data_IF_906595824150
#
_entry.id   IF_906595824150
#
_cell.length_a   1.000
_cell.length_b   1.000
_cell.length_c   1.000
_cell.angle_alpha   90.00
_cell.angle_beta   90.00
_cell.angle_gamma   90.00
#
_symmetry.space_group_name_H-M   'P 1'
#
loop_
_entity.id
_entity.type
_entity.pdbx_description
1 polymer ?
#
# COMPACT_ATOMS: atom_id res chain seq x y z
N UNK A 1 -17.09 8.69 -5.14
CA UNK A 1 -15.29 8.62 -5.08
C UNK A 1 -14.94 8.94 -3.22
N UNK A 2 -15.51 9.19 -2.46
CA UNK A 2 -15.67 9.43 -1.06
C UNK A 2 -15.75 7.99 -0.64
N UNK A 3 -16.36 7.45 -0.68
CA UNK A 3 -16.61 5.91 -0.28
C UNK A 3 -15.70 5.00 -0.66
N UNK A 4 -15.29 5.44 -1.90
CA UNK A 4 -14.31 4.37 -2.29
C UNK A 4 -12.39 4.24 -1.45
N UNK A 5 -12.87 5.80 -1.55
CA UNK A 5 -11.44 5.65 -0.05
C UNK A 5 -11.46 5.66 0.94
N UNK A 6 -12.81 5.79 1.65
CA UNK A 6 -12.76 5.01 2.43
C UNK A 6 -13.09 3.92 2.59
N UNK A 7 -13.78 3.30 1.93
CA UNK A 7 -13.79 1.39 1.92
C UNK A 7 -12.37 1.21 1.76
N UNK A 8 -11.20 1.87 1.05
CA UNK A 8 -9.98 0.93 0.88
C UNK A 8 -8.87 1.63 1.84
N UNK A 9 -9.04 2.58 3.07
CA UNK A 9 -8.45 3.13 3.69
C UNK A 9 -8.99 2.22 4.96
N UNK A 10 -10.01 1.87 5.17
CA UNK A 10 -10.75 0.92 6.27
C UNK A 10 -9.33 -0.54 6.65
N UNK A 11 -9.16 -1.47 5.37
CA UNK A 11 -7.81 -2.01 5.55
C UNK A 11 -6.56 -1.33 5.66
N UNK A 12 -6.39 -0.78 5.91
CA UNK A 12 -5.13 0.07 6.53
C UNK A 12 -4.24 -0.57 7.90
N UNK A 13 -5.59 -0.61 9.11
CA UNK A 13 -5.24 -0.48 9.92
C UNK A 13 -4.19 -1.79 10.55
N UNK A 14 -5.50 -2.76 9.86
CA UNK A 14 -5.08 -4.01 10.32
C UNK A 14 -4.10 -4.56 9.23
N UNK A 15 -4.21 -4.06 7.91
CA UNK A 15 -3.21 -4.21 7.15
C UNK A 15 -1.43 -3.92 7.00
N UNK A 16 -1.44 -2.72 7.98
CA UNK A 16 -0.30 -2.35 7.80
C UNK A 16 0.49 -3.10 9.16
N UNK A 17 -0.18 -3.23 10.68
CA UNK A 17 -0.47 -4.49 11.07
C UNK A 17 0.26 -6.03 10.66
N UNK A 18 -0.41 -6.01 9.69
CA UNK A 18 0.69 -7.39 9.25
C UNK A 18 1.69 -7.18 8.97
N UNK A 19 1.87 -6.18 7.88
CA UNK A 19 3.33 -5.62 7.04
C UNK A 19 4.43 -5.72 8.59
N UNK A 20 4.18 -4.52 9.52
CA UNK A 20 5.26 -4.89 10.66
C UNK A 20 5.40 -5.91 11.24
N UNK A 21 4.25 -6.41 11.47
CA UNK A 21 4.55 -8.31 11.90
C UNK A 21 4.98 -9.54 11.14
N UNK A 22 5.03 -8.94 9.94
CA UNK A 22 5.23 -10.34 8.53
C UNK A 22 7.37 -9.43 8.41
N UNK A 23 7.89 -8.65 8.62
CA UNK A 23 8.95 -7.83 8.62
C UNK A 23 9.72 -7.96 9.92
N UNK A 24 8.80 -7.78 10.83
CA UNK A 24 9.71 -8.25 12.59
C UNK A 24 10.43 -9.23 12.62
N UNK A 25 8.96 -10.34 12.30
CA UNK A 25 9.27 -11.77 12.37
C UNK A 25 10.18 -12.19 11.41
N UNK A 26 10.69 -11.67 10.70
CA UNK A 26 11.41 -12.18 9.06
C UNK A 26 13.07 -12.11 10.01
N UNK A 27 13.54 -10.61 10.35
CA UNK A 27 14.18 -10.14 11.77
C UNK A 27 14.57 -10.73 12.72
N UNK A 28 13.81 -11.21 13.56
CA UNK A 28 13.51 -12.33 14.94
C UNK A 28 14.55 -13.71 13.55
N UNK A 29 14.21 -14.01 13.18
CA UNK A 29 14.23 -15.26 12.55
C UNK A 29 15.71 -15.17 12.18
N UNK A 30 16.05 -14.53 11.22
CA UNK A 30 16.90 -14.22 10.12
C UNK A 30 18.01 -13.14 10.80
N UNK A 31 18.71 -13.20 12.02
CA UNK A 31 19.30 -11.85 12.52
C UNK A 31 20.82 -11.50 11.17
N UNK A 32 20.97 -12.03 10.67
CA UNK A 32 22.19 -11.81 9.95
C UNK A 32 21.50 -10.54 8.46
N UNK A 33 20.27 -10.42 8.76
CA UNK A 33 19.42 -9.83 7.72
C UNK A 33 20.09 -8.14 8.41
N UNK A 34 20.40 -8.24 10.14
CA UNK A 34 20.26 -6.68 10.80
C UNK A 34 22.17 -6.82 10.77
N UNK A 35 23.01 -7.47 10.60
CA UNK A 35 24.31 -6.96 9.71
C UNK A 35 24.32 -6.18 8.33
N UNK A 36 23.18 -6.40 7.69
CA UNK A 36 23.31 -5.19 6.32
C UNK A 36 22.60 -3.98 6.95
N UNK A 37 23.50 -2.71 7.28
CA UNK A 37 23.12 -1.71 7.74
C UNK A 37 22.04 -0.68 7.39
N UNK A 38 21.94 -0.76 5.70
CA UNK A 38 21.01 0.21 4.84
C UNK A 38 19.98 -0.44 5.06
N UNK A 39 19.85 -1.56 5.08
CA UNK A 39 18.45 -2.76 5.30
C UNK A 39 17.74 -2.86 6.08
N UNK A 40 18.92 -2.48 6.99
CA UNK A 40 18.58 -2.78 8.78
C UNK A 40 17.64 -0.85 8.86
N UNK A 41 18.44 -0.02 8.42
CA UNK A 41 17.77 1.54 8.54
C UNK A 41 16.67 1.22 7.82
N UNK A 42 16.30 1.20 6.64
CA UNK A 42 15.17 0.91 5.92
C UNK A 42 14.14 0.41 6.63
N UNK A 43 14.41 -1.18 7.30
CA UNK A 43 13.21 -1.62 8.34
C UNK A 43 12.95 -1.26 9.22
N UNK A 44 13.86 -0.29 9.46
CA UNK A 44 13.33 0.24 10.79
C UNK A 44 12.37 1.84 10.76
N UNK A 45 12.77 2.44 9.33
CA UNK A 45 12.44 3.60 9.12
C UNK A 45 10.37 3.04 8.69
N UNK A 46 10.68 2.02 7.68
CA UNK A 46 9.22 1.46 7.46
C UNK A 46 8.19 1.02 8.91
N UNK A 47 8.99 0.31 9.43
CA UNK A 47 8.09 -0.26 11.05
C UNK A 47 7.54 1.01 11.81
N UNK A 48 8.49 2.33 11.27
CA UNK A 48 7.93 3.19 12.02
C UNK A 48 7.09 4.00 11.11
N UNK A 49 7.03 4.15 9.56
CA UNK A 49 6.04 4.79 8.97
C UNK A 49 5.06 4.13 9.18
N UNK A 50 4.66 2.55 8.87
CA UNK A 50 4.20 1.81 8.85
C UNK A 50 3.24 1.83 10.43
N UNK A 51 3.69 1.96 11.82
CA UNK A 51 2.82 1.73 12.92
C UNK A 51 2.21 3.15 12.90
N UNK A 52 2.96 4.97 12.21
CA UNK A 52 2.23 6.02 12.46
C UNK A 52 0.71 5.72 11.19
N UNK A 53 1.04 5.48 9.90
CA UNK A 53 -0.13 5.29 9.64
C UNK A 53 -1.28 4.20 9.73
N UNK A 54 -1.20 3.54 10.34
CA UNK A 54 -1.67 2.60 11.15
C UNK A 54 -2.62 3.13 12.41
N UNK A 55 -2.30 4.27 13.20
CA UNK A 55 -2.83 4.85 14.21
C UNK A 55 -3.62 5.99 13.34
N UNK A 56 -3.27 6.62 12.16
CA UNK A 56 -4.00 7.61 11.42
C UNK A 56 -5.20 7.18 10.96
N UNK A 57 -5.21 5.64 10.28
CA UNK A 57 -6.31 5.49 9.55
C UNK A 57 -7.53 4.34 10.74
N UNK A 58 -6.50 4.13 12.12
CA UNK A 58 -7.71 3.61 12.69
C UNK A 58 -8.61 4.74 13.33
N UNK A 59 -8.07 5.94 13.89
CA UNK A 59 -8.78 7.26 14.46
C UNK A 59 -9.77 7.50 12.94
N UNK A 60 -9.84 7.26 11.56
CA UNK A 60 -10.71 7.45 10.77
C UNK A 60 -11.52 6.41 10.59
N UNK A 61 -11.26 5.17 10.89
CA UNK A 61 -12.26 4.20 11.29
C UNK A 61 -13.09 4.08 12.20
N UNK A 62 -12.55 5.24 13.16
CA UNK A 62 -13.57 5.38 14.12
C UNK A 62 -14.56 6.97 14.05
N UNK A 63 -13.63 7.82 13.32
CA UNK A 63 -14.51 8.65 12.72
C UNK A 63 -15.59 8.18 11.56
N UNK A 64 -15.65 7.08 11.04
CA UNK A 64 -16.66 6.64 10.00
C UNK A 64 -17.96 6.15 11.29
N UNK A 65 -17.60 4.90 12.25
CA UNK A 65 -18.39 4.86 12.65
C UNK A 65 -19.13 6.04 13.31
N UNK A 66 -18.48 6.58 13.92
CA UNK A 66 -19.36 7.66 15.04
C UNK A 66 -20.15 8.95 13.64
N UNK A 67 -19.61 8.78 12.13
CA UNK A 67 -20.48 9.22 11.34
C UNK A 67 -22.14 8.47 10.94
N UNK A 68 -22.38 7.51 11.35
CA UNK A 68 -23.26 6.64 11.47
C UNK A 68 -23.38 5.44 10.23
N UNK A 69 -21.37 4.88 10.38
CA UNK A 69 -21.46 3.53 9.50
C UNK A 69 -21.12 2.62 10.54
N UNK A 70 -21.98 2.45 11.68
CA UNK A 70 -21.33 0.97 12.73
C UNK A 70 -21.29 -0.26 11.81
N UNK A 71 -21.07 -0.97 10.46
CA UNK A 71 -21.02 -2.06 10.60
C UNK A 71 -19.70 -2.38 9.94
N UNK A 72 -19.35 -0.67 10.19
CA UNK A 72 -17.18 -1.10 9.94
C UNK A 72 -16.78 -1.37 11.09
N UNK A 73 -17.24 -1.77 12.14
CA UNK A 73 -16.53 -2.06 13.31
C UNK A 73 -16.64 -3.89 12.95
N UNK A 74 -17.61 -4.53 12.52
CA UNK A 74 -17.68 -5.76 12.13
C UNK A 74 -16.50 -6.09 10.78
N UNK A 75 -16.30 -5.44 10.26
CA UNK A 75 -15.27 -5.32 8.46
C UNK A 75 -13.76 -4.92 9.59
N UNK A 76 -13.45 -4.10 10.44
CA UNK A 76 -12.24 -4.34 11.32
C UNK A 76 -12.26 -5.65 12.11
N UNK A 77 -13.18 -6.21 12.39
CA UNK A 77 -13.13 -7.10 13.42
C UNK A 77 -12.52 -8.49 12.47
N UNK A 78 -12.98 -8.32 11.48
CA UNK A 78 -13.27 -9.37 10.54
C UNK A 78 -11.16 -9.48 10.09
N UNK A 79 -11.06 -7.78 9.34
CA UNK A 79 -9.49 -7.87 9.63
C UNK A 79 -8.66 -8.75 10.16
N UNK A 80 -8.61 -8.00 11.86
CA UNK A 80 -8.37 -8.29 12.78
C UNK A 80 -7.91 -10.35 13.01
N UNK A 81 -9.39 -10.62 12.88
CA UNK A 81 -9.39 -11.95 12.70
C UNK A 81 -8.12 -12.57 11.76
N UNK A 82 -8.47 -12.18 10.89
CA UNK A 82 -7.31 -12.45 9.32
C UNK A 82 -6.55 -12.47 10.24
N UNK A 83 -5.69 -11.16 10.67
CA UNK A 83 -4.21 -11.12 11.15
C UNK A 83 -3.64 -12.38 12.15
N UNK A 84 -4.84 -12.30 13.46
CA UNK A 84 -4.84 -13.07 14.05
C UNK A 84 -4.18 -14.10 13.35
N UNK A 85 -5.06 -15.12 12.81
CA UNK A 85 -5.29 -16.15 11.71
C UNK A 85 -3.89 -16.34 11.01
N UNK A 86 -3.32 -15.41 10.05
CA UNK A 86 -2.07 -15.84 9.66
C UNK A 86 -1.27 -15.55 10.02
N UNK A 87 -0.79 -14.99 11.72
CA UNK A 87 0.10 -14.98 12.37
C UNK A 87 0.20 -16.73 12.43
N UNK A 88 -1.15 -17.60 13.34
CA UNK A 88 -1.02 -18.55 13.41
C UNK A 88 -0.44 -19.67 12.49
N UNK A 89 -1.22 -19.51 11.25
CA UNK A 89 -1.26 -20.85 10.23
C UNK A 89 -0.29 -20.32 8.89
N UNK A 90 0.35 -19.55 8.89
CA UNK A 90 1.04 -19.23 7.78
C UNK A 90 2.45 -18.76 8.48
N UNK A 91 3.45 -19.02 7.67
CA UNK A 91 4.45 -19.49 7.99
C UNK A 91 5.30 -18.14 7.35
N UNK A 92 6.38 -17.58 7.90
CA UNK A 92 6.99 -16.17 8.06
C UNK A 92 7.08 -15.78 6.42
N UNK A 93 7.61 -16.78 5.79
CA UNK A 93 7.86 -16.26 4.08
C UNK A 93 6.81 -15.98 3.33
N UNK A 94 5.83 -16.84 3.67
CA UNK A 94 4.00 -16.55 2.88
C UNK A 94 3.81 -15.36 3.28
N UNK A 95 3.86 -14.93 4.73
CA UNK A 95 2.63 -13.53 5.20
C UNK A 95 4.32 -12.44 4.63
N UNK A 96 5.44 -12.54 4.24
CA UNK A 96 6.08 -11.54 4.11
C UNK A 96 5.63 -11.36 2.15
N UNK A 97 5.33 -12.60 1.98
CA UNK A 97 5.19 -12.65 0.41
C UNK A 97 3.77 -11.89 0.12
N UNK A 98 2.80 -11.88 1.19
CA UNK A 98 1.41 -11.64 0.91
C UNK A 98 1.45 -9.99 1.26
N UNK A 99 3.18 -9.66 1.72
CA UNK A 99 2.96 -7.80 2.03
C UNK A 99 3.78 -7.58 1.54
N UNK A 100 4.65 -7.97 0.13
CA UNK A 100 5.01 -7.41 -0.65
C UNK A 100 3.75 -7.41 -2.06
N UNK A 101 3.15 -8.45 -1.69
CA UNK A 101 2.17 -8.09 -2.91
C UNK A 101 1.10 -6.91 -2.35
N UNK A 102 0.91 -6.71 -1.31
CA UNK A 102 0.21 -5.54 -0.40
C UNK A 102 0.99 -4.15 -1.22
N UNK A 103 1.73 -4.24 -0.79
CA UNK A 103 2.85 -2.92 -0.84
C UNK A 103 2.96 -2.26 -2.04
N UNK A 104 2.64 -3.51 -3.61
CA UNK A 104 2.81 -3.30 -4.38
C UNK A 104 1.12 -2.49 -4.95
N UNK A 105 -0.16 -2.62 -3.98
CA UNK A 105 -0.88 -1.99 -4.57
C UNK A 105 -0.95 -0.50 -4.20
N UNK A 106 -0.53 -0.50 -2.54
CA UNK A 106 -0.45 1.13 -1.76
C UNK A 106 0.47 1.97 -2.54
N UNK A 107 1.80 1.39 -3.05
CA UNK A 107 2.34 2.11 -3.94
C UNK A 107 1.68 2.40 -5.74
N UNK A 108 1.37 1.82 -6.11
CA UNK A 108 0.45 2.06 -7.06
C UNK A 108 -0.99 2.67 -7.29
N UNK A 109 -1.47 3.02 -6.13
CA UNK A 109 -2.54 3.79 -5.50
C UNK A 109 -2.06 5.20 -5.25
N UNK A 110 -0.66 5.17 -4.48
CA UNK A 110 -0.19 6.11 -4.03
C UNK A 110 0.48 7.06 -5.48
N UNK A 111 0.76 6.43 -6.35
CA UNK A 111 0.94 7.19 -7.90
C UNK A 111 0.25 7.37 -8.79
N UNK A 112 -1.03 6.42 -8.39
CA UNK A 112 -2.08 7.24 -9.10
C UNK A 112 -3.04 8.64 -8.44
N UNK A 113 -3.03 8.71 -7.43
CA UNK A 113 -3.59 9.78 -6.58
C UNK A 113 -2.63 10.53 -6.36
N UNK A 114 -1.07 10.94 -6.31
CA UNK A 114 -0.07 12.12 -6.46
C UNK A 114 -0.15 12.82 -7.54
N UNK A 115 -0.46 12.03 -8.67
CA UNK A 115 0.56 12.19 -9.61
C UNK A 115 -0.23 11.74 -10.86
N UNK A 116 -1.12 10.73 -11.19
CA UNK A 116 -1.96 10.57 -12.32
C UNK A 116 -3.06 10.87 -12.76
N UNK A 117 -4.03 10.79 -11.54
CA UNK A 117 -5.17 11.45 -11.10
C UNK A 117 -5.29 12.53 -10.02
N UNK A 118 -4.54 13.12 -9.68
CA UNK A 118 -4.58 14.19 -8.47
C UNK A 118 -6.16 14.60 -7.75
N UNK A 119 -6.97 15.03 -8.68
CA UNK A 119 -7.90 15.01 -8.91
C UNK A 119 -8.90 14.70 -7.97
N UNK A 120 -8.44 13.27 -7.84
CA UNK A 120 -9.62 12.38 -6.87
C UNK A 120 -9.05 13.24 -5.78
N UNK A 121 -7.70 13.39 -5.09
CA UNK A 121 -7.50 13.78 -4.15
C UNK A 121 -7.53 15.71 -3.62
N UNK A 122 -7.18 16.30 -4.72
CA UNK A 122 -7.38 17.63 -4.69
C UNK A 122 -8.78 18.50 -4.27
N UNK A 123 -9.95 17.58 -4.80
CA UNK A 123 -11.50 17.72 -4.35
C UNK A 123 -11.71 17.80 -3.34
N UNK A 124 -10.60 17.08 -2.19
CA UNK A 124 -11.17 16.89 -0.61
C UNK A 124 -10.66 18.17 0.27
N UNK A 125 -11.20 18.07 1.40
CA UNK A 125 -10.60 19.07 2.19
C UNK A 125 -9.60 18.99 2.49
N UNK A 126 -8.79 20.70 2.43
CA UNK A 126 -6.99 20.86 2.63
C UNK A 126 -6.79 19.99 3.69
N UNK A 127 -6.73 19.43 5.16
CA UNK A 127 -6.36 18.87 5.94
C UNK A 127 -6.05 17.20 5.51
N UNK A 128 -7.19 17.01 4.48
CA UNK A 128 -7.74 15.66 4.04
C UNK A 128 -6.35 15.47 3.24
N UNK A 129 -5.84 16.35 2.08
CA UNK A 129 -5.22 16.57 1.02
C UNK A 129 -4.14 16.37 1.68
N UNK A 130 -3.48 17.06 2.77
CA UNK A 130 -2.15 17.05 3.42
C UNK A 130 -1.51 15.25 3.86
N UNK A 131 -2.53 14.87 4.51
CA UNK A 131 -2.63 13.81 5.56
C UNK A 131 -2.47 12.78 3.89
N UNK A 132 -3.49 12.63 2.53
CA UNK A 132 -3.30 11.80 2.35
C UNK A 132 -2.25 11.90 1.36
N UNK A 133 -1.64 12.92 0.64
CA UNK A 133 -0.70 13.41 -0.07
C UNK A 133 0.77 12.60 0.37
N UNK A 134 0.91 13.29 2.27
CA UNK A 134 2.26 12.40 3.09
C UNK A 134 2.24 11.26 2.56
N UNK A 135 1.26 10.28 3.07
CA UNK A 135 0.85 8.78 3.33
C UNK A 135 1.52 8.57 1.97
N UNK A 136 0.69 8.86 0.62
CA UNK A 136 0.97 8.26 -1.01
C UNK A 136 2.63 8.52 -0.89
N UNK A 137 3.22 9.53 -0.24
CA UNK A 137 4.86 10.00 -0.48
C UNK A 137 5.36 8.61 0.52
N UNK A 138 5.04 8.03 1.64
CA UNK A 138 6.15 7.36 2.44
C UNK A 138 5.63 5.82 1.43
N UNK A 139 4.29 5.49 1.38
CA UNK A 139 4.25 4.31 0.61
C UNK A 139 5.06 4.37 -0.96
N UNK A 140 5.69 5.42 -1.60
CA UNK A 140 6.19 5.48 -2.55
C UNK A 140 7.22 5.35 -2.65
N UNK A 141 7.90 5.97 -1.00
CA UNK A 141 9.21 5.81 -0.26
C UNK A 141 10.22 4.29 -0.01
N UNK A 142 9.04 3.56 0.63
CA UNK A 142 9.09 2.29 1.47
C UNK A 142 8.52 0.90 0.52
N UNK A 143 8.05 1.15 -0.78
CA UNK A 143 7.30 0.10 -1.51
C UNK A 143 8.45 -1.22 -1.74
N UNK A 144 9.82 -0.68 -2.12
CA UNK A 144 10.56 -1.95 -2.28
C UNK A 144 11.36 -2.71 -0.65
N UNK A 145 11.19 -1.92 0.64
CA UNK A 145 12.04 -2.62 1.55
C UNK A 145 11.51 -3.80 2.10
N UNK A 146 10.16 -4.44 2.27
CA UNK A 146 9.83 -5.67 2.77
C UNK A 146 10.02 -6.48 1.40
N UNK A 147 10.30 -6.06 -0.52
CA UNK A 147 10.74 -7.01 -1.47
C UNK A 147 12.09 -7.29 -0.94
N UNK A 148 13.00 -6.12 -0.80
CA UNK A 148 14.40 -6.22 -0.45
C UNK A 148 14.81 -7.47 0.62
N UNK A 149 13.93 -7.29 1.43
CA UNK A 149 14.12 -8.19 2.64
C UNK A 149 13.66 -9.79 1.97
N UNK A 150 12.89 -9.61 1.40
CA UNK A 150 12.03 -11.11 0.92
C UNK A 150 12.90 -12.01 -0.07
N UNK A 151 14.07 -10.95 -0.98
CA UNK A 151 15.21 -11.43 -1.94
C UNK A 151 16.40 -11.55 -1.17
N UNK A 152 16.56 -11.07 0.10
CA UNK A 152 17.55 -11.07 1.06
C UNK A 152 17.27 -12.44 1.38
N UNK A 153 16.23 -12.82 2.26
CA UNK A 153 16.01 -13.88 2.84
C UNK A 153 15.51 -15.22 1.49
N UNK A 154 16.07 -15.16 -0.03
CA UNK A 154 16.00 -16.05 -0.91
C UNK A 154 14.56 -16.23 -1.01
N UNK A 155 13.66 -15.83 -1.16
CA UNK A 155 12.12 -15.94 -1.04
C UNK A 155 11.88 -16.01 -2.34
N UNK A 156 11.47 -17.61 -2.69
CA UNK A 156 10.80 -18.19 -3.40
C UNK A 156 9.88 -17.53 -4.62
N UNK A 157 10.34 -17.42 -6.13
CA UNK A 157 9.21 -16.44 -7.48
C UNK A 157 7.56 -17.67 -7.13
N UNK A 158 7.34 -18.70 -7.16
CA UNK A 158 5.90 -19.41 -6.96
C UNK A 158 5.47 -18.86 -5.40
N UNK A 159 5.93 -18.78 -4.42
CA UNK A 159 5.25 -18.19 -3.40
C UNK A 159 5.49 -16.80 -3.41
N UNK A 160 6.20 -16.03 -4.44
CA UNK A 160 5.62 -14.57 -4.21
C UNK A 160 4.50 -14.09 -5.08
N UNK A 161 4.59 -15.16 -6.48
CA UNK A 161 3.11 -14.79 -7.14
C UNK A 161 1.98 -15.42 -6.27
N UNK A 162 1.87 -16.51 -5.47
CA UNK A 162 0.88 -17.34 -4.45
C UNK A 162 0.29 -15.77 -3.93
N UNK A 163 1.30 -15.40 -3.29
CA UNK A 163 1.08 -14.10 -1.88
C UNK A 163 0.38 -12.96 -3.03
N UNK A 164 0.87 -12.40 -4.29
CA UNK A 164 0.03 -11.59 -5.16
C UNK A 164 -1.40 -11.92 -5.61
N UNK A 165 -1.40 -13.34 -5.46
CA UNK A 165 -2.67 -13.85 -5.95
C UNK A 165 -3.88 -13.56 -4.98
N UNK A 166 -3.31 -13.86 -3.50
CA UNK A 166 -3.89 -14.14 -2.65
C UNK A 166 -4.94 -12.56 -2.06
N UNK A 167 -3.46 -11.89 -1.82
CA UNK A 167 -3.82 -9.98 -1.47
C UNK A 167 -4.25 -9.55 -2.57
N UNK A 168 -4.57 -9.90 -4.02
CA UNK A 168 -5.32 -9.05 -4.85
C UNK A 168 -6.82 -9.82 -4.63
N UNK A 169 -7.16 -11.14 -4.42
CA UNK A 169 -8.25 -11.88 -4.36
C UNK A 169 -8.97 -10.62 -2.98
N UNK A 170 -8.06 -10.68 -1.77
CA UNK A 170 -8.43 -10.26 -0.46
C UNK A 170 -8.80 -8.73 -0.34
N UNK A 171 -7.91 -8.24 -0.73
CA UNK A 171 -8.14 -6.42 -0.78
C UNK A 171 -9.23 -6.03 -1.93
N UNK A 172 -9.30 -6.80 -2.80
CA UNK A 172 -10.63 -5.75 -3.89
C UNK A 172 -11.68 -6.96 -3.53
N UNK A 173 -11.68 -7.95 -3.02
CA UNK A 173 -12.99 -8.34 -2.35
C UNK A 173 -13.57 -7.69 -1.21
N UNK A 174 -12.44 -7.59 0.00
CA UNK A 174 -12.91 -6.32 0.97
C UNK A 174 -13.31 -5.07 0.95
N UNK A 175 -12.74 -4.20 -0.21
CA UNK A 175 -12.95 -3.14 -0.99
C UNK A 175 -13.83 -2.74 -1.16
N UNK A 176 -14.53 -3.89 -2.25
CA UNK A 176 -15.93 -3.66 -2.71
C UNK A 176 -16.46 -3.89 -2.11
N UNK A 177 -16.68 -5.02 -1.12
CA UNK A 177 -17.95 -5.17 -0.02
C UNK A 177 -18.24 -4.21 0.69
N UNK A 178 -17.20 -2.95 1.10
CA UNK A 178 -17.42 -2.06 2.23
C UNK A 178 -17.54 -0.72 1.21
N UNK A 179 -17.16 -0.74 -0.23
CA UNK A 179 -17.67 -0.05 -0.88
C UNK A 179 -18.90 0.38 -0.88
N UNK A 180 -19.64 -1.05 -1.19
CA UNK A 180 -21.18 -1.12 -1.70
C UNK A 180 -21.84 -0.55 -0.30
N UNK A 181 -21.36 -0.91 0.82
CA UNK A 181 -22.03 -1.05 1.59
C UNK A 181 -22.61 0.31 2.11
N UNK A 182 -21.30 1.20 2.16
CA UNK A 182 -21.39 2.78 2.20
C UNK A 182 -22.24 3.74 1.48
N UNK A 183 -22.32 3.15 0.04
CA UNK A 183 -23.03 3.71 -1.00
C UNK A 183 -24.66 3.28 -0.27
N UNK A 184 -25.03 2.12 -0.02
CA UNK A 184 -26.36 1.43 0.25
C UNK A 184 -27.03 2.45 1.48
N UNK A 185 -26.03 2.52 2.60
CA UNK A 185 -26.06 3.29 3.83
C UNK A 185 -26.60 4.86 3.60
N UNK A 186 -25.72 5.37 2.77
CA UNK A 186 -26.25 6.59 2.08
C UNK A 186 -27.31 7.03 0.98
N UNK A 187 -28.15 5.67 0.84
CA UNK A 187 -29.21 5.74 -0.31
C UNK A 187 -28.47 5.62 -1.81
N UNK A 188 -27.54 5.57 -2.06
CA UNK A 188 -26.45 5.88 -3.37
C UNK A 188 -26.22 4.12 -3.75
N UNK A 189 -27.64 3.93 -3.86
CA UNK A 189 -27.05 2.15 -4.95
C UNK A 189 -28.62 1.59 -5.42
N UNK A 190 -28.84 3.33 -5.94
CA UNK A 190 -30.05 3.11 -7.22
C UNK A 190 -29.15 2.62 -8.96
N UNK A 191 -30.32 2.65 -9.62
CA UNK A 191 -29.36 1.95 -11.10
C UNK A 191 -28.74 2.78 -11.74
N UNK A 192 -28.72 4.75 -11.78
CA UNK A 192 -27.90 5.36 -11.50
C UNK A 192 -26.21 5.43 -11.06
N UNK A 193 -26.29 5.84 -9.61
CA UNK A 193 -25.30 5.22 -8.56
C UNK A 193 -24.63 4.04 -9.24
N UNK A 194 -25.34 2.86 -9.57
CA UNK A 194 -24.67 1.71 -9.82
C UNK A 194 -24.18 1.59 -11.49
N UNK A 195 -24.61 2.30 -12.59
CA UNK A 195 -24.14 2.19 -13.86
C UNK A 195 -22.64 3.50 -13.38
N UNK A 196 -22.63 4.30 -12.34
CA UNK A 196 -20.94 5.02 -12.15
C UNK A 196 -20.37 4.20 -11.48
N UNK A 197 -20.42 3.54 -10.60
CA UNK A 197 -19.93 2.68 -9.65
C UNK A 197 -18.89 1.24 -10.50
N UNK A 198 -19.83 0.84 -10.87
CA UNK A 198 -19.29 0.27 -12.11
C UNK A 198 -18.33 0.77 -13.26
N UNK A 199 -18.72 1.79 -13.62
CA UNK A 199 -17.82 2.90 -14.63
C UNK A 199 -16.14 3.28 -13.64
N UNK A 200 -16.40 3.46 -12.83
CA UNK A 200 -15.05 3.45 -11.66
C UNK A 200 -14.51 2.83 -11.63
N UNK A 201 -14.67 1.87 -11.66
CA UNK A 201 -13.84 0.12 -11.74
C UNK A 201 -13.78 -0.28 -13.31
N UNK A 202 -14.30 -0.15 -14.16
CA UNK A 202 -14.19 -1.01 -15.63
C UNK A 202 -14.46 0.02 -16.84
N UNK A 203 -14.22 1.30 -16.00
CA UNK A 203 -14.45 2.10 -17.58
C UNK A 203 -13.11 2.46 -18.04
N UNK A 204 -13.80 3.74 -18.98
CA UNK A 204 -12.34 3.45 -19.93
C UNK A 204 -11.07 4.24 -19.20
N UNK A 205 -11.39 4.79 -18.05
CA UNK A 205 -10.31 5.44 -16.81
C UNK A 205 -10.84 4.89 -15.57
N UNK A 206 -11.11 3.44 -15.31
CA UNK A 206 -11.32 2.48 -14.57
C UNK A 206 -10.24 2.08 -14.19
N UNK A 207 -10.40 1.69 -12.39
CA UNK A 207 -9.17 1.81 -11.56
C UNK A 207 -8.45 0.01 -11.75
N UNK A 208 -9.45 -0.57 -12.82
CA UNK A 208 -8.66 -1.91 -13.50
C UNK A 208 -7.98 -1.81 -14.23
N UNK A 209 -7.63 -0.61 -15.04
CA UNK A 209 -7.08 -0.02 -16.40
C UNK A 209 -5.53 -0.21 -15.88
N UNK A 210 -5.86 0.73 -15.28
CA UNK A 210 -4.59 1.12 -13.99
C UNK A 210 -3.63 0.51 -13.60
N UNK A 211 -4.64 -1.28 -12.64
CA UNK A 211 -3.86 -1.65 -11.41
C UNK A 211 -3.35 -3.13 -12.39
N UNK A 212 -4.34 -3.73 -13.25
CA UNK A 212 -3.64 -4.93 -14.10
C UNK A 212 -2.70 -5.00 -14.61
N UNK A 213 -2.05 -3.84 -15.07
CA UNK A 213 -1.26 -3.66 -15.99
C UNK A 213 0.30 -3.76 -14.65
N UNK A 214 -0.28 -3.24 -13.67
CA UNK A 214 0.70 -3.30 -12.32
C UNK A 214 1.04 -4.55 -12.18
N UNK A 215 -0.44 -5.37 -11.40
CA UNK A 215 -0.15 -6.66 -11.43
C UNK A 215 0.43 -7.43 -12.33
N UNK A 216 0.34 -7.26 -13.80
CA UNK A 216 1.36 -8.24 -14.55
C UNK A 216 2.65 -7.94 -15.02
N UNK A 217 3.14 -6.79 -14.91
CA UNK A 217 4.34 -6.14 -14.21
C UNK A 217 4.82 -6.89 -12.71
N UNK A 218 4.49 -6.76 -11.83
CA UNK A 218 4.81 -7.51 -10.98
C UNK A 218 4.99 -9.23 -11.09
N UNK A 219 4.08 -10.00 -11.82
CA UNK A 219 4.37 -10.88 -12.15
C UNK A 219 5.62 -11.41 -13.00
N UNK A 220 6.19 -10.53 -13.27
CA UNK A 220 7.37 -10.72 -13.89
C UNK A 220 8.90 -10.76 -13.45
N UNK A 221 9.52 -11.93 -13.58
CA UNK A 221 10.74 -12.70 -12.88
C UNK A 221 11.79 -12.02 -12.63
N UNK A 222 11.70 -10.54 -13.71
CA UNK A 222 12.70 -9.47 -13.16
C UNK A 222 12.14 -8.84 -12.48
N UNK A 223 10.98 -8.54 -12.09
CA UNK A 223 10.03 -7.69 -11.60
C UNK A 223 10.77 -6.48 -10.09
N UNK A 224 11.22 -5.88 -10.42
CA UNK A 224 11.46 -5.15 -8.91
C UNK A 224 10.49 -3.45 -8.75
N UNK A 225 10.94 -3.36 -7.41
CA UNK A 225 9.61 -2.36 -7.08
C UNK A 225 9.91 -0.89 -7.47
N UNK A 226 11.63 -0.66 -7.59
CA UNK A 226 11.88 0.97 -8.56
C UNK A 226 12.53 0.12 -9.58
N UNK A 227 11.47 0.76 -10.66
CA UNK A 227 12.06 0.92 -12.35
C UNK A 227 12.51 2.12 -12.29
N UNK A 228 13.70 2.15 -13.37
CA UNK A 228 14.67 3.84 -13.36
C UNK A 228 13.63 4.97 -13.42
N UNK A 229 12.64 5.24 -14.49
CA UNK A 229 12.23 6.24 -14.32
C UNK A 229 11.12 6.72 -13.74
N UNK A 230 10.72 5.63 -12.45
CA UNK A 230 9.59 6.05 -11.16
C UNK A 230 10.83 6.85 -10.56
N UNK A 231 11.68 6.99 -10.05
CA UNK A 231 12.97 6.91 -8.99
C UNK A 231 12.54 8.58 -9.25
N UNK A 232 13.26 9.16 -10.69
CA UNK A 232 13.17 10.47 -10.42
C UNK A 232 11.95 11.38 -10.77
N UNK A 233 10.67 11.02 -11.06
CA UNK A 233 9.54 11.83 -11.03
C UNK A 233 9.02 11.28 -9.31
N UNK A 234 9.48 10.39 -9.00
CA UNK A 234 9.48 10.29 -6.83
C UNK A 234 10.12 11.99 -6.22
N UNK A 235 11.05 11.99 -7.00
CA UNK A 235 12.33 12.74 -6.30
C UNK A 235 12.18 14.27 -6.49
N UNK A 236 11.36 14.73 -7.65
CA UNK A 236 10.59 15.61 -8.52
C UNK A 236 9.40 15.68 -7.68
N UNK A 237 8.78 15.42 -7.44
CA UNK A 237 7.16 15.40 -7.11
C UNK A 237 7.28 15.55 -5.26
N UNK A 238 7.81 14.48 -4.81
CA UNK A 238 8.05 14.86 -3.16
C UNK A 238 8.78 16.08 -3.14
N UNK A 239 10.17 16.53 -3.70
CA UNK A 239 10.67 18.30 -3.03
C UNK A 239 9.71 18.96 -3.28
N UNK A 240 8.70 19.27 -4.51
CA UNK A 240 7.20 19.75 -4.44
C UNK A 240 6.34 19.42 -3.47
N UNK A 241 5.77 18.63 -3.38
CA UNK A 241 4.85 18.47 -2.30
C UNK A 241 5.52 18.75 -0.88
N UNK A 242 7.04 18.60 -0.94
CA UNK A 242 7.40 18.82 0.67
C UNK A 242 7.58 20.13 1.20
N UNK A 243 7.91 20.76 0.09
CA UNK A 243 7.46 22.30 -0.13
C UNK A 243 5.76 23.28 -0.18
N UNK A 244 5.59 22.47 -1.00
CA UNK A 244 3.79 23.09 -0.88
C UNK A 244 3.07 22.59 0.17
N UNK A 245 3.23 21.33 1.14
CA UNK A 245 2.59 21.11 2.69
C UNK A 245 3.40 21.44 3.76
N UNK A 246 4.53 22.42 3.79
CA UNK A 246 5.45 23.01 4.39
C UNK A 246 5.43 21.72 5.56
N UNK A 247 5.99 20.73 5.33
CA UNK A 247 6.36 19.61 6.06
C UNK A 247 7.91 20.54 6.38
N UNK A 248 8.19 20.67 7.32
CA UNK A 248 9.27 21.20 8.01
C UNK A 248 10.04 19.93 9.22
N UNK A 249 11.35 19.21 9.23
CA UNK A 249 11.86 18.74 9.77
C UNK A 249 11.53 16.81 9.60
N UNK A 250 11.57 16.34 9.04
CA UNK A 250 11.12 15.33 8.23
C UNK A 250 12.30 14.61 7.94
N UNK A 251 13.37 13.91 8.51
CA UNK A 251 14.13 13.36 7.75
C UNK A 251 13.81 12.09 7.00
N UNK A 252 14.59 12.26 6.03
CA UNK A 252 14.56 11.40 4.47
C UNK A 252 15.12 10.11 4.89
N UNK A 253 14.74 8.62 5.08
CA UNK A 253 15.71 7.67 4.52
C UNK A 253 15.65 7.92 2.86
N UNK A 254 17.35 8.15 2.31
CA UNK A 254 17.19 8.66 1.66
C UNK A 254 16.92 7.20 0.40
N UNK A 255 15.95 6.97 0.05
CA UNK A 255 15.73 5.91 -1.24
C UNK A 255 16.69 5.94 -2.44
N UNK A 256 17.57 7.06 -2.38
CA UNK A 256 18.40 7.17 -3.27
C UNK A 256 20.03 6.81 -2.75
N UNK A 257 19.75 6.64 -1.20
CA UNK A 257 21.31 5.98 -1.09
C UNK A 257 21.35 4.47 -2.35
N UNK A 258 22.42 4.48 -3.06
CA UNK A 258 22.80 3.45 -3.84
C UNK A 258 22.65 2.27 -3.04
N UNK A 259 21.65 1.69 -3.08
CA UNK A 259 21.21 0.25 -2.97
C UNK A 259 22.52 -0.85 -3.52
N UNK A 260 23.29 -1.53 -2.82
CA UNK A 260 24.24 -2.56 -3.79
C UNK A 260 23.38 -3.47 -4.56
N UNK A 261 22.39 -3.83 -3.87
CA UNK A 261 21.51 -4.50 -5.02
C UNK A 261 20.94 -3.96 -6.39
N UNK A 262 20.71 -2.82 -6.40
CA UNK A 262 20.54 -2.23 -7.78
C UNK A 262 21.65 -2.32 -8.70
N UNK A 263 22.63 -2.65 -8.47
CA UNK A 263 23.51 -2.31 -9.54
C UNK A 263 23.91 -4.04 -10.11
N UNK A 264 23.48 -5.25 -9.28
CA UNK A 264 23.52 -6.20 -10.26
C UNK A 264 22.15 -6.99 -10.91
N UNK A 265 21.37 -5.59 -10.91
CA UNK A 265 20.65 -6.06 -12.31
C UNK A 265 21.51 -5.78 -13.82
N UNK A 266 21.26 -6.84 -14.79
CA UNK A 266 21.81 -6.57 -16.32
C UNK A 266 20.29 -5.43 -16.64
N UNK A 267 21.04 -4.04 -17.17
CA UNK A 267 20.78 -3.16 -17.52
C UNK A 267 20.02 -3.66 -18.94
N UNK A 268 18.83 -3.39 -18.82
CA UNK A 268 18.44 -3.47 -20.46
C UNK A 268 19.05 -2.71 -21.50
N UNK A 269 20.08 -3.13 -21.78
CA UNK A 269 20.07 -2.37 -23.06
C UNK A 269 19.18 -2.48 -24.60
N UNK A 270 18.29 -0.89 -24.55
CA UNK A 270 17.43 -0.72 -25.57
C UNK A 270 17.63 -1.38 -26.65
#
# INVERSE_FOLDING_TARGET
MTHFINAFQALFPEGERVFIEAVRDCLTRYPSVAQDPVLKEDIDHFIEQEARHSIVHEKWNDALVASGYPTMVAYNQELHRFRTWSRSHLDRMTRLSITIGAEQYTAALAKLFSSDRPEIVLHSAPLFQKIFLYHAMEELEHKAVSFDLYRRLKGGYIRRMAGMMFISFYIWENVLRRHRYLLRKDGLWDRSHQREYWRFYLGPRGLIRVLVPKFFEYLRPSFYPWQSDERQLFEKRFGQLRTDLDIQGFQYANPLKEHPLVDTFPKTTS
#
